data_IF_058615058461
#
_entry.id   IF_058615058461
#
_cell.length_a   1.000
_cell.length_b   1.000
_cell.length_c   1.000
_cell.angle_alpha   90.00
_cell.angle_beta   90.00
_cell.angle_gamma   90.00
#
_symmetry.space_group_name_H-M   'P 1'
#
loop_
_entity.id
_entity.type
_entity.pdbx_description
1 polymer ?
#
# COMPACT_ATOMS: atom_id res chain seq x y z
N UNK A 1 -17.31 57.24 27.13
CA UNK A 1 -16.83 56.66 25.60
C UNK A 1 -15.26 56.09 25.73
N UNK A 2 -15.01 54.60 25.29
CA UNK A 2 -14.00 54.11 25.28
C UNK A 2 -12.85 54.80 24.66
N UNK A 3 -11.61 54.71 24.80
CA UNK A 3 -10.47 55.72 23.99
C UNK A 3 -10.35 55.49 22.65
N UNK A 4 -10.03 55.94 22.19
CA UNK A 4 -9.58 55.31 20.69
C UNK A 4 -8.01 54.35 20.46
N UNK A 5 -7.40 54.64 21.63
CA UNK A 5 -6.52 53.65 21.76
C UNK A 5 -7.01 52.18 22.52
N UNK A 6 -7.88 52.14 23.57
CA UNK A 6 -8.40 50.96 24.19
C UNK A 6 -9.36 50.83 22.81
N UNK A 7 -9.52 50.63 22.14
CA UNK A 7 -10.96 49.90 21.35
C UNK A 7 -9.41 49.41 20.09
N UNK A 8 -8.89 50.46 19.48
CA UNK A 8 -7.68 49.84 19.06
C UNK A 8 -6.87 48.67 19.37
N UNK A 9 -6.55 48.88 21.08
CA UNK A 9 -6.05 47.23 21.12
C UNK A 9 -7.11 46.38 21.68
N UNK A 10 -8.32 46.52 21.79
CA UNK A 10 -9.01 45.64 21.78
C UNK A 10 -9.39 44.79 20.70
N UNK A 11 -8.98 45.33 19.17
CA UNK A 11 -9.29 45.05 17.86
C UNK A 11 -7.91 44.04 17.65
N UNK A 12 -6.89 44.28 17.90
CA UNK A 12 -5.97 43.79 17.89
C UNK A 12 -5.73 42.41 18.61
N UNK A 13 -6.34 42.29 20.13
CA UNK A 13 -6.61 41.54 20.41
C UNK A 13 -7.06 40.21 20.17
N UNK A 14 -8.41 41.05 19.39
CA UNK A 14 -9.34 40.00 18.92
C UNK A 14 -9.21 39.44 17.54
N UNK A 15 -7.86 40.31 16.60
CA UNK A 15 -7.64 40.06 15.42
C UNK A 15 -6.57 38.62 15.79
N UNK A 16 -6.10 38.91 17.16
CA UNK A 16 -4.67 37.85 17.13
C UNK A 16 -5.63 36.56 17.44
N UNK A 17 -6.20 36.55 18.52
CA UNK A 17 -7.48 35.98 18.89
C UNK A 17 -7.74 34.76 17.28
N UNK A 18 -8.12 35.87 16.70
CA UNK A 18 -9.23 34.77 15.52
C UNK A 18 -7.71 34.26 14.26
N UNK A 19 -6.79 34.88 14.22
CA UNK A 19 -5.79 34.58 13.58
C UNK A 19 -4.88 33.12 14.18
N UNK A 20 -4.87 33.05 15.56
CA UNK A 20 -4.46 32.00 16.66
C UNK A 20 -5.89 30.82 16.29
N UNK A 21 -6.69 30.92 16.56
CA UNK A 21 -7.95 30.08 16.35
C UNK A 21 -7.49 29.40 14.72
N UNK A 22 -7.66 30.63 14.06
CA UNK A 22 -7.62 30.07 12.27
C UNK A 22 -6.12 28.75 12.31
N UNK A 23 -5.15 29.26 12.31
CA UNK A 23 -3.84 28.73 12.61
C UNK A 23 -3.96 27.07 13.27
N UNK A 24 -4.23 27.75 14.10
CA UNK A 24 -4.89 26.14 15.30
C UNK A 24 -5.99 25.00 14.40
N UNK A 25 -6.99 25.32 13.92
CA UNK A 25 -7.60 24.74 13.09
C UNK A 25 -7.46 24.46 11.71
N UNK A 26 -6.42 25.19 11.33
CA UNK A 26 -5.70 24.18 9.60
C UNK A 26 -4.70 23.65 10.55
N UNK A 27 -4.16 23.80 11.19
CA UNK A 27 -3.13 22.86 11.63
C UNK A 27 -3.15 21.12 12.03
N UNK A 28 -4.70 21.54 13.35
CA UNK A 28 -5.51 20.49 13.77
C UNK A 28 -6.19 19.61 12.54
N UNK A 29 -6.86 20.35 11.42
CA UNK A 29 -7.33 19.50 10.42
C UNK A 29 -6.51 19.11 9.67
N UNK A 30 -5.00 19.38 9.38
CA UNK A 30 -4.05 18.89 8.81
C UNK A 30 -3.54 17.90 8.98
N UNK A 31 -3.58 17.59 10.70
CA UNK A 31 -2.73 16.95 11.62
C UNK A 31 -3.91 15.54 11.49
N UNK A 32 -5.27 15.71 11.42
CA UNK A 32 -6.28 14.57 11.58
C UNK A 32 -6.50 14.31 9.70
N UNK A 33 -6.06 14.64 8.87
CA UNK A 33 -6.40 14.13 7.51
C UNK A 33 -5.08 13.53 6.80
N UNK A 34 -3.80 14.31 7.57
CA UNK A 34 -2.44 13.87 6.92
C UNK A 34 -1.47 12.33 7.53
N UNK A 35 -2.05 13.28 9.13
CA UNK A 35 -0.74 12.64 9.59
C UNK A 35 -1.35 11.63 11.12
N UNK A 36 -2.50 11.45 11.56
CA UNK A 36 -2.99 10.73 12.77
C UNK A 36 -3.25 9.18 12.08
N UNK A 37 -2.31 8.54 12.91
CA UNK A 37 -2.35 6.94 13.01
C UNK A 37 -3.76 7.02 13.73
N UNK A 38 -4.27 5.69 13.33
CA UNK A 38 -5.24 5.05 13.94
C UNK A 38 -4.77 3.56 14.04
N UNK A 39 -4.58 3.31 15.36
CA UNK A 39 -3.90 2.05 16.20
C UNK A 39 -4.73 0.74 15.28
N UNK A 40 -4.32 0.21 14.95
CA UNK A 40 -5.10 -1.37 14.95
C UNK A 40 -4.30 -2.56 16.17
N UNK A 41 -5.65 -3.34 15.92
CA UNK A 41 -5.68 -4.22 16.90
C UNK A 41 -6.00 -5.65 15.96
N UNK A 42 -4.91 -6.58 16.26
CA UNK A 42 -5.58 -7.76 15.44
C UNK A 42 -6.00 -9.20 16.66
N UNK A 43 -6.70 -10.02 15.92
CA UNK A 43 -7.48 -10.77 16.85
C UNK A 43 -6.41 -11.95 17.19
N UNK A 44 -5.16 -12.25 16.65
CA UNK A 44 -4.48 -13.01 16.44
C UNK A 44 -3.00 -12.92 16.13
N UNK A 45 -2.17 -13.78 16.47
CA UNK A 45 -0.73 -13.41 15.86
C UNK A 45 -0.56 -13.89 14.08
N UNK A 46 -1.92 -14.32 13.77
CA UNK A 46 -1.86 -15.03 12.51
C UNK A 46 -2.33 -13.91 11.06
N UNK A 47 -3.23 -12.95 12.09
CA UNK A 47 -3.90 -12.37 11.52
C UNK A 47 -3.20 -10.94 11.58
N UNK A 48 -2.54 -10.31 12.81
CA UNK A 48 -1.45 -9.63 12.34
C UNK A 48 -0.34 -9.97 11.57
N UNK A 49 0.26 -11.33 11.36
CA UNK A 49 1.42 -11.87 10.20
C UNK A 49 0.99 -11.10 9.09
N UNK A 50 -0.46 -11.66 8.43
CA UNK A 50 -0.86 -11.42 6.94
C UNK A 50 -1.29 -10.26 7.21
N UNK A 51 -2.17 -9.47 8.11
CA UNK A 51 -2.45 -7.91 7.83
C UNK A 51 -1.82 -6.75 8.49
N UNK A 52 -0.47 -7.19 9.34
CA UNK A 52 -0.24 -6.04 9.70
C UNK A 52 1.28 -5.08 9.17
N UNK A 53 1.19 -4.17 9.85
CA UNK A 53 2.20 -3.28 9.44
C UNK A 53 3.12 -3.58 10.39
N UNK A 54 4.56 -3.26 9.28
CA UNK A 54 6.11 -3.65 9.29
C UNK A 54 6.91 -2.41 9.28
N UNK A 55 6.33 -1.28 9.84
CA UNK A 55 6.77 0.03 9.82
C UNK A 55 7.99 0.67 8.20
N UNK A 56 7.96 -0.25 7.88
CA UNK A 56 8.56 0.37 6.34
C UNK A 56 7.88 1.04 5.10
N UNK A 57 6.71 1.35 5.31
CA UNK A 57 5.96 1.65 4.13
C UNK A 57 5.44 3.60 3.85
N UNK A 58 6.72 4.01 4.46
CA UNK A 58 6.43 5.61 4.01
C UNK A 58 7.37 5.53 2.56
N UNK A 59 7.44 4.10 1.81
CA UNK A 59 8.21 4.11 0.41
C UNK A 59 7.07 3.53 -0.60
N UNK A 60 5.91 2.87 -0.27
CA UNK A 60 5.73 1.69 -1.17
C UNK A 60 3.63 2.24 -0.68
N UNK A 61 3.22 3.03 -0.16
CA UNK A 61 2.08 3.10 0.11
C UNK A 61 0.91 3.83 -1.17
N UNK A 62 0.04 2.38 -0.96
CA UNK A 62 -1.24 3.65 -2.31
C UNK A 62 -2.07 3.91 -1.12
N UNK A 63 -3.07 5.13 -1.64
CA UNK A 63 -3.75 5.42 -0.83
C UNK A 63 -5.37 4.29 -0.88
N UNK A 64 -5.92 3.89 -0.17
CA UNK A 64 -6.20 2.26 -0.37
C UNK A 64 -7.87 2.82 -1.50
N UNK A 65 -8.65 3.75 -1.11
CA UNK A 65 -9.86 4.09 -2.21
C UNK A 65 -9.19 4.27 -3.79
N UNK A 66 -7.72 4.77 -4.02
CA UNK A 66 -7.13 4.49 -5.40
C UNK A 66 -7.07 3.41 -5.88
N UNK A 67 -6.61 2.46 -5.15
CA UNK A 67 -5.80 0.99 -5.23
C UNK A 67 -7.39 0.24 -5.41
N UNK A 68 -8.21 0.70 -4.42
CA UNK A 68 -9.06 -0.47 -4.59
C UNK A 68 -9.88 -0.15 -6.04
N UNK A 69 -9.71 1.07 -6.62
CA UNK A 69 -10.41 1.48 -8.15
C UNK A 69 -9.40 1.09 -9.36
N UNK A 70 -7.99 1.05 -9.14
CA UNK A 70 -7.24 0.54 -9.88
C UNK A 70 -7.43 -0.15 -11.11
N UNK A 71 -7.62 -1.34 -11.06
CA UNK A 71 -8.10 -2.54 -11.88
C UNK A 71 -9.03 -2.00 -12.83
N UNK A 72 -10.10 -1.75 -11.86
CA UNK A 72 -11.11 -1.05 -12.98
C UNK A 72 -10.84 -0.24 -13.97
N UNK A 73 -10.40 0.85 -13.44
CA UNK A 73 -10.05 1.76 -14.47
C UNK A 73 -8.61 1.64 -15.39
N UNK A 74 -7.79 0.86 -15.09
CA UNK A 74 -6.50 0.22 -16.19
C UNK A 74 -6.38 -0.98 -15.94
N UNK A 75 -7.58 -2.18 -16.70
CA UNK A 75 -7.61 -2.98 -16.42
C UNK A 75 -6.18 -4.07 -17.36
N UNK A 76 -6.43 -3.10 -18.59
CA UNK A 76 -5.28 -3.34 -19.67
C UNK A 76 -3.74 -2.79 -19.26
N UNK A 77 -3.25 -2.41 -18.41
CA UNK A 77 -2.32 -2.33 -17.43
C UNK A 77 -2.07 -3.77 -16.83
N UNK A 78 -2.87 -4.73 -16.25
CA UNK A 78 -2.71 -6.21 -15.89
C UNK A 78 -2.47 -6.88 -16.76
N UNK A 79 -1.45 -8.39 -16.35
CA UNK A 79 -1.23 -8.97 -16.88
C UNK A 79 -2.45 -10.33 -17.45
N UNK A 80 -3.26 -10.15 -16.87
CA UNK A 80 -4.86 -10.96 -17.40
C UNK A 80 -5.88 -10.29 -16.83
N UNK A 81 -7.22 -10.57 -17.34
CA UNK A 81 -8.10 -10.14 -16.74
C UNK A 81 -8.04 -10.55 -15.05
N UNK A 82 -9.44 -9.68 -14.32
CA UNK A 82 -9.59 -10.53 -12.90
C UNK A 82 -9.31 -9.71 -11.77
N UNK A 83 -8.50 -8.33 -12.41
CA UNK A 83 -8.27 -7.31 -11.45
C UNK A 83 -6.78 -7.58 -10.27
N UNK A 84 -6.72 -7.91 -9.32
CA UNK A 84 -5.63 -7.78 -8.35
C UNK A 84 -5.54 -9.07 -8.30
N UNK A 85 -6.46 -10.13 -9.06
CA UNK A 85 -6.41 -11.66 -8.76
C UNK A 85 -5.41 -12.25 -9.98
N UNK A 86 -5.26 -11.28 -10.68
CA UNK A 86 -4.34 -11.09 -12.02
C UNK A 86 -2.68 -11.47 -11.63
N UNK A 87 -2.89 -10.58 -10.19
CA UNK A 87 -1.44 -10.52 -9.42
C UNK A 87 -1.03 -11.54 -8.50
N UNK A 88 -1.74 -12.92 -8.42
CA UNK A 88 -2.15 -13.67 -7.88
C UNK A 88 -1.88 -13.43 -6.58
N UNK A 89 -2.63 -12.83 -5.59
CA UNK A 89 -3.06 -11.86 -5.00
C UNK A 89 -4.30 -13.04 -4.10
N UNK A 90 -3.86 -13.01 -3.18
CA UNK A 90 -5.22 -14.37 -2.20
C UNK A 90 -5.51 -13.62 -0.98
N UNK A 91 -6.54 -14.04 -1.24
CA UNK A 91 -7.92 -13.44 0.15
C UNK A 91 -8.50 -13.94 1.03
N UNK A 92 -8.87 -14.02 2.17
CA UNK A 92 -9.46 -14.41 3.30
C UNK A 92 -10.93 -14.48 3.22
N UNK A 93 -11.72 -15.11 3.67
CA UNK A 93 -12.99 -14.68 3.49
C UNK A 93 -13.41 -13.36 4.84
N UNK A 94 -14.26 -12.68 4.13
CA UNK A 94 -14.71 -11.38 4.52
C UNK A 94 -13.29 -10.37 5.24
N UNK A 95 -12.48 -10.31 4.16
CA UNK A 95 -10.79 -9.36 4.74
C UNK A 95 -11.44 -8.38 2.89
N UNK A 96 -10.58 -7.07 3.38
CA UNK A 96 -11.22 -6.21 2.69
C UNK A 96 -10.11 -5.71 1.69
N UNK A 97 -8.65 -6.64 2.03
CA UNK A 97 -6.95 -6.57 1.46
C UNK A 97 -6.54 -7.97 1.17
N UNK A 98 -5.96 -8.17 0.14
CA UNK A 98 -5.78 -9.74 0.20
C UNK A 98 -4.23 -10.01 1.22
N UNK A 99 -4.31 -11.06 1.70
CA UNK A 99 -2.78 -11.35 2.40
C UNK A 99 -1.84 -11.17 1.98
N UNK A 100 -0.76 -10.39 2.35
CA UNK A 100 0.28 -9.67 1.92
C UNK A 100 0.45 -8.11 2.08
N UNK A 101 -1.16 -7.91 1.97
CA UNK A 101 -0.99 -5.98 2.29
C UNK A 101 -1.85 -5.83 3.54
N UNK A 102 -1.28 -4.81 4.03
CA UNK A 102 -1.72 -4.02 5.08
C UNK A 102 -2.40 -2.87 4.72
N UNK A 103 -3.81 -2.88 5.57
CA UNK A 103 -4.56 -1.87 5.42
C UNK A 103 -4.70 -0.94 6.47
N UNK A 104 -3.71 0.13 6.40
CA UNK A 104 -3.64 1.42 7.68
C UNK A 104 -4.20 2.80 7.50
N UNK A 105 -4.71 3.52 8.87
CA UNK A 105 -5.36 4.92 8.74
C UNK A 105 -3.88 5.73 9.31
N UNK A 106 -3.08 6.37 8.30
CA UNK A 106 -2.39 7.14 8.99
C UNK A 106 -2.56 8.48 7.83
N UNK A 107 -3.29 9.30 8.39
CA UNK A 107 -4.12 10.72 8.09
C UNK A 107 -5.17 9.80 7.36
N UNK A 108 -5.20 9.35 6.40
CA UNK A 108 -5.95 8.52 5.31
C UNK A 108 -5.61 7.11 5.17
N UNK A 109 -6.99 5.90 4.42
CA UNK A 109 -6.39 5.22 4.64
C UNK A 109 -5.90 4.39 3.41
N UNK A 110 -4.33 3.86 3.51
CA UNK A 110 -3.40 3.31 2.83
C UNK A 110 -3.09 1.76 3.14
N UNK A 111 -2.28 1.24 1.85
CA UNK A 111 -2.40 -0.09 1.28
C UNK A 111 -0.80 0.07 1.57
N UNK A 112 -0.34 -1.18 1.81
CA UNK A 112 1.39 -1.44 1.67
C UNK A 112 1.60 -2.69 1.47
N UNK A 113 2.59 -3.23 0.95
CA UNK A 113 3.42 -4.93 1.52
C UNK A 113 3.55 -4.78 2.50
N UNK A 114 3.32 -6.09 3.30
CA UNK A 114 3.79 -6.65 4.75
C UNK A 114 4.60 -7.82 4.27
N UNK A 115 5.40 -8.22 5.30
CA UNK A 115 5.91 -9.62 5.23
C UNK A 115 5.51 -10.64 4.57
N UNK A 116 3.99 -10.72 4.79
CA UNK A 116 3.15 -11.99 3.98
C UNK A 116 3.48 -11.65 2.84
N UNK A 117 3.36 -10.90 1.84
CA UNK A 117 3.25 -10.58 0.44
C UNK A 117 4.73 -11.79 0.01
N UNK A 118 5.67 -12.06 0.69
CA UNK A 118 6.68 -12.64 0.21
C UNK A 118 6.99 -13.87 1.07
N UNK A 119 6.52 -14.16 2.44
CA UNK A 119 6.94 -15.22 3.35
C UNK A 119 4.85 -15.66 3.67
N UNK A 120 4.63 -15.93 2.85
CA UNK A 120 3.50 -17.36 2.51
C UNK A 120 3.65 -18.15 2.12
N UNK A 121 3.04 -19.39 1.55
CA UNK A 121 2.67 -20.21 1.09
C UNK A 121 1.57 -20.77 0.69
N UNK A 122 0.81 -20.67 -0.26
CA UNK A 122 -0.41 -21.22 -0.87
C UNK A 122 -0.46 -22.38 -1.77
N UNK A 123 -0.92 -24.21 -0.88
CA UNK A 123 -0.36 -24.88 -1.30
C UNK A 123 -2.66 -25.40 -2.28
N UNK A 124 -2.55 -25.87 -2.66
CA UNK A 124 -3.45 -26.94 -3.15
C UNK A 124 -3.55 -28.24 -2.03
N UNK A 125 -4.41 -28.85 -1.56
CA UNK A 125 -4.16 -29.92 -0.78
C UNK A 125 -4.28 -31.59 -2.12
N UNK A 126 -3.72 -32.18 -2.47
CA UNK A 126 -3.90 -33.04 -3.13
C UNK A 126 -5.15 -34.47 -2.78
N UNK A 127 -5.41 -33.89 -1.38
CA UNK A 127 -6.81 -34.81 -1.11
C UNK A 127 -8.08 -34.37 -1.03
N UNK A 128 -8.55 -32.89 -1.28
CA UNK A 128 -9.80 -32.45 -1.32
C UNK A 128 -9.70 -31.03 -2.19
N UNK A 129 -8.56 -31.11 -2.88
CA UNK A 129 -8.41 -29.78 -3.80
C UNK A 129 -8.51 -28.36 -3.20
N UNK A 130 -8.45 -28.55 -1.75
CA UNK A 130 -8.50 -27.20 -0.83
C UNK A 130 -7.42 -26.52 -0.83
N UNK A 131 -7.39 -25.01 -1.69
CA UNK A 131 -6.24 -24.03 -1.07
C UNK A 131 -5.89 -23.86 -0.02
N UNK A 132 -4.97 -24.15 0.70
CA UNK A 132 -4.40 -23.80 2.13
C UNK A 132 -3.38 -22.72 1.97
N UNK A 133 -3.17 -21.96 2.77
CA UNK A 133 -2.35 -20.57 3.37
C UNK A 133 -1.61 -21.22 4.30
N UNK A 134 -0.30 -21.50 4.16
CA UNK A 134 0.61 -21.53 5.31
C UNK A 134 1.29 -20.53 5.45
N UNK A 135 1.24 -20.21 6.59
CA UNK A 135 1.90 -18.57 7.21
C UNK A 135 3.26 -19.07 7.45
N UNK A 136 4.70 -17.93 6.67
CA UNK A 136 5.72 -18.34 6.79
C UNK A 136 6.61 -19.47 5.61
N UNK A 137 5.70 -19.53 5.09
CA UNK A 137 6.25 -20.41 4.06
C UNK A 137 7.34 -19.72 3.07
N UNK A 138 8.18 -20.32 1.95
CA UNK A 138 9.36 -20.11 1.34
C UNK A 138 8.83 -19.66 -0.24
N UNK A 139 7.44 -20.08 -0.46
CA UNK A 139 6.57 -20.24 -1.87
C UNK A 139 5.80 -19.02 -2.46
N UNK A 140 6.13 -17.96 -2.27
CA UNK A 140 5.20 -16.96 -2.26
C UNK A 140 4.44 -16.93 -4.36
N UNK A 141 3.04 -17.05 -3.58
CA UNK A 141 2.28 -16.70 -5.26
C UNK A 141 2.39 -15.50 -5.65
N UNK A 142 2.47 -14.40 -5.08
CA UNK A 142 2.62 -12.93 -5.30
C UNK A 142 3.09 -12.90 -6.45
N UNK A 143 2.81 -12.01 -7.44
CA UNK A 143 3.05 -11.33 -8.60
C UNK A 143 3.83 -10.25 -8.42
N UNK A 144 4.79 -10.04 -7.46
CA UNK A 144 5.30 -8.88 -7.15
C UNK A 144 6.07 -7.67 -8.12
N UNK A 145 6.09 -8.53 -9.29
CA UNK A 145 6.88 -7.83 -10.34
C UNK A 145 5.61 -7.04 -11.20
N UNK A 146 4.48 -8.18 -11.45
CA UNK A 146 3.29 -7.62 -11.42
C UNK A 146 2.90 -6.23 -11.09
N UNK A 147 2.84 -6.63 -10.19
CA UNK A 147 2.09 -5.56 -9.58
C UNK A 147 3.11 -3.79 -9.14
N UNK A 148 3.96 -3.58 -8.85
CA UNK A 148 4.90 -2.86 -9.38
C UNK A 148 4.86 -2.01 -10.68
N UNK A 149 5.01 -3.22 -12.11
CA UNK A 149 4.64 -2.74 -12.94
C UNK A 149 3.07 -1.90 -13.48
N UNK A 150 2.16 -2.86 -12.95
CA UNK A 150 1.31 -2.23 -12.67
C UNK A 150 1.06 -0.92 -11.95
N UNK A 151 1.14 -0.48 -10.60
CA UNK A 151 0.76 0.67 -10.36
C UNK A 151 1.88 1.29 -10.80
N UNK A 152 3.05 1.29 -11.36
CA UNK A 152 3.67 2.45 -12.23
C UNK A 152 3.00 2.91 -13.47
N UNK A 153 2.96 1.77 -14.62
CA UNK A 153 2.27 2.02 -15.93
C UNK A 153 0.87 2.83 -15.19
N UNK A 154 0.08 2.65 -14.34
CA UNK A 154 -1.44 3.22 -13.77
C UNK A 154 -1.04 4.44 -13.56
N UNK A 155 -0.17 5.02 -12.85
CA UNK A 155 0.74 6.44 -12.44
C UNK A 155 1.21 7.15 -13.46
N UNK A 156 2.13 6.54 -14.47
CA UNK A 156 1.89 7.18 -15.78
C UNK A 156 0.82 7.03 -16.77
N UNK A 157 -0.13 7.10 -16.49
CA UNK A 157 -1.14 7.01 -17.73
C UNK A 157 -2.13 7.94 -17.76
N UNK A 158 -2.59 9.16 -18.67
CA UNK A 158 -3.21 10.28 -18.74
C UNK A 158 -4.09 10.36 -17.46
N UNK A 159 -4.89 9.50 -17.36
CA UNK A 159 -6.00 9.57 -17.00
C UNK A 159 -5.60 9.05 -15.10
N UNK A 160 -4.64 8.99 -14.66
CA UNK A 160 -3.95 8.85 -13.53
C UNK A 160 -4.10 10.21 -13.06
N UNK A 161 -5.23 11.38 -12.65
CA UNK A 161 -5.73 12.34 -12.78
C UNK A 161 -6.33 13.01 -11.46
N UNK A 162 -6.55 14.34 -10.78
CA UNK A 162 -7.10 14.43 -9.63
C UNK A 162 -9.00 14.47 -10.51
N UNK A 163 -8.89 15.14 -11.49
CA UNK A 163 -10.54 15.17 -12.06
C UNK A 163 -11.16 13.26 -12.09
N UNK A 164 -10.25 12.61 -12.99
CA UNK A 164 -10.66 11.53 -13.52
C UNK A 164 -11.18 10.86 -12.10
N UNK A 165 -9.75 10.37 -11.69
CA UNK A 165 -9.86 9.26 -10.22
C UNK A 165 -10.95 10.16 -9.24
N UNK A 166 -11.11 11.03 -9.13
CA UNK A 166 -12.37 11.79 -8.13
C UNK A 166 -13.56 11.52 -8.71
N UNK A 167 -13.51 11.42 -9.94
CA UNK A 167 -15.20 11.14 -10.52
C UNK A 167 -15.33 9.78 -10.47
N UNK A 168 -14.59 8.93 -10.64
CA UNK A 168 -14.83 7.27 -10.75
C UNK A 168 -14.87 7.00 -9.13
N UNK A 169 -13.92 7.45 -8.35
CA UNK A 169 -14.56 7.36 -6.82
C UNK A 169 -15.28 7.03 -6.38
N UNK A 170 -16.42 8.74 -6.72
CA UNK A 170 -17.93 9.00 -5.89
C UNK A 170 -19.03 7.09 -5.86
N UNK A 171 -18.59 6.21 -7.61
CA UNK A 171 -18.89 5.29 -7.62
C UNK A 171 -19.01 4.34 -6.31
N UNK A 172 -18.23 4.54 -5.51
CA UNK A 172 -17.44 3.18 -4.27
C UNK A 172 -17.40 3.93 -3.00
N UNK A 173 -17.31 5.21 -3.17
CA UNK A 173 -16.96 5.97 -2.02
C UNK A 173 -16.94 7.37 -1.92
N UNK A 174 -17.88 7.49 -0.78
CA UNK A 174 -18.01 9.16 -0.65
C UNK A 174 -17.42 9.84 0.26
N UNK A 175 -16.54 10.80 -0.34
CA UNK A 175 -15.46 11.70 0.39
C UNK A 175 -16.45 13.12 0.69
N UNK A 176 -15.92 13.50 2.28
CA UNK A 176 -16.56 14.88 2.49
C UNK A 176 -16.33 16.01 1.50
N UNK A 177 -16.40 16.99 1.66
CA UNK A 177 -16.23 18.17 0.74
C UNK A 177 -14.43 18.72 1.35
N UNK A 178 -14.02 18.24 2.72
CA UNK A 178 -12.41 18.86 2.78
C UNK A 178 -11.47 17.35 2.71
N UNK A 179 -12.13 16.45 2.52
CA UNK A 179 -11.43 14.95 1.72
C UNK A 179 -11.14 15.09 0.49
N UNK A 180 -12.35 15.27 -0.32
CA UNK A 180 -12.08 15.89 -1.70
C UNK A 180 -11.23 16.49 -1.92
N UNK A 181 -10.74 17.43 -0.95
CA UNK A 181 -10.41 19.25 -1.09
C UNK A 181 -8.33 18.19 -0.98
N UNK A 182 -8.37 17.50 -0.08
CA UNK A 182 -6.72 16.70 0.23
C UNK A 182 -6.49 16.01 -0.98
N UNK A 183 -7.98 15.21 -1.31
CA UNK A 183 -7.28 14.09 -2.97
C UNK A 183 -6.98 14.81 -3.60
N UNK A 184 -7.57 15.78 -4.41
CA UNK A 184 -7.19 16.61 -5.36
C UNK A 184 -5.59 17.26 -5.30
N UNK A 185 -5.94 17.99 -4.34
CA UNK A 185 -4.43 19.16 -4.76
C UNK A 185 -3.50 18.12 -3.75
N UNK A 186 -3.54 17.12 -2.78
CA UNK A 186 -2.50 16.70 -2.06
C UNK A 186 -2.10 14.99 -2.55
N UNK A 187 -2.95 14.19 -2.24
CA UNK A 187 -2.58 12.70 -2.26
C UNK A 187 -2.87 12.34 -3.21
N UNK A 188 -3.65 12.49 -4.55
CA UNK A 188 -3.37 11.94 -5.70
C UNK A 188 -2.07 11.88 -6.24
N UNK A 189 -1.61 13.78 -6.57
CA UNK A 189 -0.40 14.13 -7.26
C UNK A 189 0.82 13.93 -6.51
N UNK A 190 0.33 13.35 -5.36
CA UNK A 190 2.11 13.01 -4.40
C UNK A 190 1.35 11.65 -4.78
N UNK A 191 0.68 10.76 -5.03
CA UNK A 191 0.88 9.32 -5.55
C UNK A 191 1.31 9.09 -6.49
N UNK A 192 0.76 9.71 -7.69
CA UNK A 192 1.08 9.75 -9.01
C UNK A 192 2.59 9.91 -9.32
N UNK A 193 3.19 10.49 -8.43
CA UNK A 193 4.62 11.38 -7.98
C UNK A 193 5.30 9.74 -7.39
N UNK A 194 4.86 9.48 -6.60
CA UNK A 194 5.34 7.96 -6.13
C UNK A 194 5.80 7.03 -6.70
N UNK A 195 4.24 6.33 -7.57
CA UNK A 195 3.73 5.72 -8.30
C UNK A 195 4.91 5.57 -9.46
N UNK A 196 4.83 6.37 -10.14
CA UNK A 196 6.00 7.12 -11.24
C UNK A 196 7.15 6.79 -11.19
N UNK A 197 7.86 6.82 -9.83
CA UNK A 197 9.13 7.04 -9.49
C UNK A 197 9.77 5.16 -9.15
N UNK A 198 8.34 4.10 -8.58
CA UNK A 198 8.92 2.83 -8.42
C UNK A 198 9.72 2.24 -9.85
N UNK A 199 10.52 1.32 -9.71
CA UNK A 199 11.63 1.20 -10.21
C UNK A 199 10.75 0.46 -12.02
N UNK A 200 11.76 0.54 -13.21
CA UNK A 200 11.34 -0.02 -13.84
C UNK A 200 11.79 -1.48 -14.40
N UNK A 201 11.04 -2.25 -13.76
CA UNK A 201 11.85 -3.32 -13.45
C UNK A 201 12.24 -4.40 -15.03
N UNK A 202 11.72 -3.79 -16.15
CA UNK A 202 12.33 -4.72 -17.51
C UNK A 202 13.91 -4.60 -17.19
N UNK A 203 13.88 -3.21 -16.74
CA UNK A 203 15.16 -2.18 -17.17
C UNK A 203 16.13 -2.56 -15.82
N UNK A 204 15.73 -2.36 -14.94
CA UNK A 204 16.45 -3.05 -13.30
C UNK A 204 16.40 -4.81 -13.37
N UNK A 205 16.16 -5.40 -14.33
CA UNK A 205 16.55 -6.90 -14.64
C UNK A 205 17.25 -7.20 -15.93
N UNK A 206 17.31 -5.86 -16.63
CA UNK A 206 18.67 -6.08 -17.75
C UNK A 206 20.03 -5.35 -17.23
N UNK A 207 19.89 -4.49 -16.35
CA UNK A 207 21.09 -3.84 -15.74
C UNK A 207 21.52 -5.12 -14.68
N UNK A 208 21.12 -5.74 -14.29
CA UNK A 208 21.49 -6.87 -12.87
C UNK A 208 21.36 -8.43 -13.87
N UNK A 209 22.21 -8.74 -15.01
CA UNK A 209 22.12 -9.86 -15.94
C UNK A 209 22.58 -10.98 -15.24
N UNK A 210 23.30 -10.97 -13.78
CA UNK A 210 23.94 -11.83 -13.21
C UNK A 210 22.93 -12.63 -12.43
N UNK A 211 22.29 -11.93 -12.09
CA UNK A 211 20.87 -12.22 -10.96
C UNK A 211 19.92 -14.12 -11.61
N UNK A 212 20.29 -13.87 -13.09
CA UNK A 212 19.06 -14.34 -13.84
C UNK A 212 19.64 -15.89 -14.26
N UNK A 213 20.90 -16.34 -13.78
CA UNK A 213 21.51 -17.26 -14.59
C UNK A 213 22.34 -18.01 -13.84
N UNK A 214 23.68 -17.27 -13.48
CA UNK A 214 24.53 -17.39 -12.52
C UNK A 214 23.82 -17.99 -11.06
N UNK A 215 23.19 -16.74 -10.26
CA UNK A 215 23.07 -16.68 -9.05
C UNK A 215 21.76 -17.57 -8.85
N UNK A 216 20.77 -17.97 -10.00
CA UNK A 216 19.88 -19.16 -9.80
C UNK A 216 20.67 -20.86 -9.53
N UNK A 217 21.36 -20.77 -10.24
CA UNK A 217 22.01 -21.93 -10.93
C UNK A 217 22.82 -22.42 -9.37
N UNK A 218 23.75 -21.58 -8.90
CA UNK A 218 24.20 -21.58 -7.80
C UNK A 218 23.25 -21.43 -6.35
N UNK A 219 22.10 -21.09 -6.54
CA UNK A 219 20.92 -21.16 -5.25
C UNK A 219 20.69 -22.36 -5.41
N UNK A 220 20.59 -23.20 -6.66
CA UNK A 220 20.02 -24.53 -6.98
C UNK A 220 20.86 -25.50 -6.19
N UNK A 221 22.02 -25.19 -6.36
CA UNK A 221 23.17 -25.92 -6.41
C UNK A 221 23.35 -26.54 -4.80
N UNK A 222 23.31 -24.68 -3.73
CA UNK A 222 22.94 -24.68 -2.33
C UNK A 222 21.92 -25.80 -1.83
N UNK A 223 20.62 -25.65 -2.42
CA UNK A 223 19.78 -25.85 -2.08
C UNK A 223 19.77 -28.00 -1.85
N UNK A 224 20.25 -28.30 -2.92
CA UNK A 224 20.85 -29.63 -3.69
C UNK A 224 21.88 -30.38 -2.50
N UNK A 225 22.00 -29.63 -2.31
CA UNK A 225 23.86 -29.73 -1.15
C UNK A 225 23.04 -30.14 0.34
N UNK A 226 22.33 -28.96 0.57
CA UNK A 226 21.28 -29.02 2.05
C UNK A 226 20.47 -29.99 2.18
N UNK A 227 19.82 -30.26 1.00
CA UNK A 227 19.06 -31.63 0.68
C UNK A 227 19.57 -33.03 1.21
N UNK A 228 20.91 -32.69 0.56
CA UNK A 228 21.74 -33.86 0.78
C UNK A 228 22.09 -34.46 2.00
N UNK A 229 22.67 -33.24 2.72
CA UNK A 229 23.59 -33.11 3.93
C UNK A 229 22.18 -33.34 4.96
N UNK A 230 21.37 -32.98 4.44
CA UNK A 230 19.80 -33.33 5.85
C UNK A 230 19.58 -35.05 5.79
N UNK A 231 19.74 -35.58 5.07
CA UNK A 231 19.34 -37.03 5.04
C UNK A 231 20.69 -37.46 6.01
N UNK A 232 21.81 -37.45 6.19
CA UNK A 232 22.91 -37.80 6.95
C UNK A 232 22.46 -38.66 8.10
N UNK A 233 22.25 -39.51 8.94
CA UNK A 233 21.75 -39.81 9.97
C UNK A 233 23.15 -38.88 11.27
N UNK A 234 22.13 -38.34 12.16
CA UNK A 234 23.37 -37.87 13.32
C UNK A 234 24.03 -38.07 13.50
N UNK A 235 25.26 -37.79 13.71
CA UNK A 235 26.17 -38.64 14.64
C UNK A 235 26.28 -38.70 16.28
N UNK A 236 26.24 -40.29 16.31
CA UNK A 236 25.91 -40.95 17.76
C UNK A 236 26.91 -40.30 18.94
#
# INVERSE_FOLDING_TARGET
MTSTKEKIGRLVTIGGLILALFVGSVWYLSWVHLSRKVPLAYASVEQQFNYGMIGVEQVDTVPYWIWLILPRLFPEKLPRPGGYVSLKMDWEAGEEVPVGLTKQTTGFPKVSLNCAACHNATFSSLSDGKTKMILTGSAPNFDLQGYVNFLRSSANDPRFNSNYLLNKLQDVYELSWLEKRFYRYIIIPQSQQALSQLEDVPDLLKSHPNWTKEAMQHWQSIQFENSQASQLPNPT
#
